data_IF_134782119609
#
_entry.id   IF_134782119609
#
_cell.length_a   1.000
_cell.length_b   1.000
_cell.length_c   1.000
_cell.angle_alpha   90.00
_cell.angle_beta   90.00
_cell.angle_gamma   90.00
#
_symmetry.space_group_name_H-M   'P 1'
#
loop_
_entity.id
_entity.type
_entity.pdbx_description
1 polymer ?
#
# COMPACT_ATOMS: atom_id res chain seq x y z
N UNK A 1 -1.48 1.72 29.26
CA UNK A 1 -1.56 0.51 28.51
C UNK A 1 -1.16 0.63 27.04
N UNK A 2 0.11 1.08 26.39
CA UNK A 2 0.30 1.29 25.13
C UNK A 2 -0.06 0.07 24.18
N UNK A 3 -1.44 0.17 23.95
CA UNK A 3 -1.94 -0.22 22.55
C UNK A 3 -0.94 -0.46 20.98
N UNK A 4 -0.07 -1.18 21.20
CA UNK A 4 0.33 -1.35 19.75
C UNK A 4 -0.59 -1.51 18.78
N UNK A 5 -1.37 -0.20 18.52
CA UNK A 5 -2.49 0.02 17.34
C UNK A 5 -1.43 -0.45 16.18
N UNK A 6 -1.48 -1.63 15.54
CA UNK A 6 -0.46 -1.81 14.00
C UNK A 6 -1.22 -0.87 13.34
N UNK A 7 0.26 -0.28 13.00
CA UNK A 7 0.13 1.15 12.10
C UNK A 7 -0.40 0.51 11.06
N UNK A 8 -0.16 -0.28 10.44
CA UNK A 8 -0.37 -0.98 8.98
C UNK A 8 -1.94 -1.95 9.15
N UNK A 9 -2.31 -1.31 8.46
CA UNK A 9 -4.02 -1.99 8.02
C UNK A 9 -3.65 -2.78 6.31
N UNK A 10 -4.25 -3.92 6.06
CA UNK A 10 -4.75 -4.97 5.08
C UNK A 10 -5.46 -3.71 3.95
N UNK A 11 -4.68 -3.67 2.57
CA UNK A 11 -4.96 -2.94 1.40
C UNK A 11 -6.64 -3.57 1.55
N UNK A 12 -7.65 -2.86 1.00
CA UNK A 12 -8.98 -3.03 0.96
C UNK A 12 -9.24 -1.78 -0.36
N UNK A 13 -10.79 -2.06 -0.78
CA UNK A 13 -11.58 -1.39 -1.28
C UNK A 13 -12.02 -0.21 -0.88
N UNK A 14 -12.14 -0.26 0.42
CA UNK A 14 -12.19 0.95 1.14
C UNK A 14 -10.63 2.27 1.34
N UNK A 15 -9.90 1.57 1.42
CA UNK A 15 -8.69 2.33 1.56
C UNK A 15 -8.61 3.15 -0.08
N UNK A 16 -8.40 1.89 -1.07
CA UNK A 16 -8.73 2.05 -2.30
C UNK A 16 -9.33 3.36 -2.65
N UNK A 17 -10.52 3.48 -2.12
CA UNK A 17 -11.36 4.40 -2.46
C UNK A 17 -11.27 5.59 -1.71
N UNK A 18 -10.62 5.70 -0.13
CA UNK A 18 -10.35 6.76 0.55
C UNK A 18 -9.04 7.53 -0.58
N UNK A 19 -8.09 6.82 -0.97
CA UNK A 19 -6.72 7.24 -2.23
C UNK A 19 -7.63 8.12 -3.09
N UNK A 20 -8.35 7.60 -3.90
CA UNK A 20 -9.43 8.21 -4.82
C UNK A 20 -9.87 9.48 -4.67
N UNK A 21 -10.50 9.15 -3.39
CA UNK A 21 -10.96 10.28 -2.94
C UNK A 21 -10.23 12.10 -2.37
N UNK A 22 -8.84 11.45 -1.77
CA UNK A 22 -7.78 12.27 -1.67
C UNK A 22 -7.09 12.69 -3.09
N UNK A 23 -7.75 12.61 -3.96
CA UNK A 23 -6.65 12.31 -5.42
C UNK A 23 -5.67 12.01 -5.85
N UNK A 24 -5.30 11.13 -5.00
CA UNK A 24 -4.33 10.32 -5.19
C UNK A 24 -3.72 9.76 -7.00
N UNK A 25 -2.85 9.86 -7.21
CA UNK A 25 -2.80 9.04 -8.51
C UNK A 25 -2.05 7.92 -9.10
N UNK A 26 -0.82 7.73 -8.07
CA UNK A 26 0.08 6.78 -8.16
C UNK A 26 0.03 6.29 -6.82
N UNK A 27 -0.14 4.50 -7.16
CA UNK A 27 0.30 4.02 -5.52
C UNK A 27 1.88 3.30 -5.77
N UNK A 28 2.59 3.36 -5.05
CA UNK A 28 3.91 2.78 -5.04
C UNK A 28 4.00 1.22 -3.89
N UNK A 29 4.53 0.56 -4.96
CA UNK A 29 4.94 -1.13 -3.53
C UNK A 29 6.49 -0.65 -3.59
N UNK A 30 5.96 -1.31 -1.99
CA UNK A 30 7.53 -1.68 -1.51
C UNK A 30 7.65 -2.72 -0.35
N UNK A 31 8.40 -3.59 -0.82
CA UNK A 31 8.85 -4.76 0.00
C UNK A 31 9.31 -4.55 1.10
N UNK A 32 7.97 -5.21 2.49
CA UNK A 32 8.23 -4.24 3.64
C UNK A 32 9.20 -5.29 4.44
N UNK A 33 8.64 -6.50 4.50
CA UNK A 33 9.23 -7.93 5.24
C UNK A 33 8.87 -8.93 4.54
N UNK A 34 9.27 -10.21 4.45
CA UNK A 34 9.09 -11.79 4.57
C UNK A 34 8.75 -12.32 6.13
N UNK A 35 7.94 -12.91 6.52
CA UNK A 35 7.43 -13.74 7.76
C UNK A 35 7.07 -15.17 7.15
N UNK A 36 7.70 -16.18 7.18
CA UNK A 36 6.76 -17.47 7.10
C UNK A 36 6.39 -17.85 5.98
N UNK A 37 6.97 -17.49 4.84
CA UNK A 37 6.61 -17.35 3.47
C UNK A 37 6.04 -16.52 2.95
N UNK A 38 5.13 -15.67 3.84
CA UNK A 38 4.31 -14.58 3.10
C UNK A 38 5.05 -13.31 3.02
N UNK A 39 5.15 -12.99 2.29
CA UNK A 39 5.97 -11.32 1.45
C UNK A 39 4.87 -10.35 1.80
N UNK A 40 5.30 -8.91 2.84
CA UNK A 40 4.39 -8.06 2.96
C UNK A 40 4.92 -6.82 2.18
N UNK A 41 4.10 -6.46 1.43
CA UNK A 41 4.45 -5.02 0.50
C UNK A 41 3.89 -4.00 1.41
N UNK A 42 4.39 -3.07 1.58
CA UNK A 42 3.60 -1.87 2.00
C UNK A 42 3.08 -0.88 0.41
N UNK A 43 1.92 0.06 0.23
CA UNK A 43 1.49 0.77 -0.58
C UNK A 43 1.43 2.19 -0.14
N UNK A 44 2.44 2.77 -0.75
CA UNK A 44 2.60 4.09 -0.10
C UNK A 44 1.73 5.47 -1.75
N UNK A 45 0.66 5.90 -1.19
CA UNK A 45 0.19 6.72 -2.04
C UNK A 45 1.16 7.64 -2.71
N UNK A 46 0.80 8.44 -3.58
CA UNK A 46 1.59 9.78 -4.44
C UNK A 46 2.81 9.77 -4.00
N UNK A 47 3.70 8.91 -3.68
CA UNK A 47 5.04 8.74 -3.62
C UNK A 47 5.96 9.41 -4.69
N UNK A 48 6.42 10.24 -4.33
CA UNK A 48 7.42 11.45 -5.20
C UNK A 48 8.64 10.51 -5.65
N UNK A 49 8.78 10.10 -6.65
CA UNK A 49 9.66 9.01 -7.07
C UNK A 49 11.22 10.16 -7.02
N UNK A 50 11.84 9.89 -5.31
CA UNK A 50 13.00 9.84 -4.91
C UNK A 50 14.08 9.33 -5.84
N UNK A 51 14.49 10.40 -7.07
CA UNK A 51 15.33 10.07 -7.96
C UNK A 51 16.86 9.38 -7.86
N UNK A 52 16.14 7.84 -7.29
CA UNK A 52 17.21 7.23 -6.78
C UNK A 52 17.51 5.72 -6.62
N UNK A 53 16.11 4.80 -6.75
CA UNK A 53 15.92 3.82 -6.72
C UNK A 53 15.30 2.68 -8.10
N UNK A 54 16.45 1.75 -8.16
CA UNK A 54 16.57 1.72 -9.28
C UNK A 54 15.11 0.34 -9.62
N UNK A 55 14.00 0.30 -8.48
CA UNK A 55 12.94 -1.01 -8.42
C UNK A 55 11.88 -0.26 -7.43
N UNK A 56 11.95 1.10 -8.12
CA UNK A 56 10.51 1.43 -7.54
C UNK A 56 9.21 0.65 -8.47
N UNK A 57 8.40 0.17 -7.78
CA UNK A 57 7.09 -0.32 -8.53
C UNK A 57 6.14 0.10 -8.25
N UNK A 58 6.06 1.11 -9.02
CA UNK A 58 4.67 2.30 -9.36
C UNK A 58 3.39 2.16 -9.84
N UNK A 59 2.29 1.96 -9.82
CA UNK A 59 1.34 1.53 -10.20
C UNK A 59 -0.13 2.78 -10.41
N UNK A 60 -0.38 3.15 -11.59
CA UNK A 60 -1.65 4.22 -11.47
C UNK A 60 -2.88 3.62 -10.44
N UNK A 61 -3.27 4.80 -9.99
CA UNK A 61 -4.51 3.93 -9.13
C UNK A 61 -5.62 3.31 -9.48
N UNK A 62 -5.69 3.83 -11.11
CA UNK A 62 -6.60 3.23 -11.85
C UNK A 62 -5.95 2.22 -13.04
N UNK A 63 -5.21 1.87 -12.61
CA UNK A 63 -4.14 0.43 -13.54
C UNK A 63 -5.31 -1.18 -12.40
N UNK A 64 -5.24 -1.76 -13.54
CA UNK A 64 -5.95 -3.05 -13.20
C UNK A 64 -4.95 -3.89 -12.06
N UNK A 65 -3.61 -3.79 -11.92
CA UNK A 65 -2.85 -4.04 -11.50
C UNK A 65 -3.32 -3.66 -9.63
N UNK A 66 -3.41 -2.42 -9.60
CA UNK A 66 -3.88 -2.38 -8.63
C UNK A 66 -5.17 -3.02 -7.84
N UNK A 67 -6.32 -2.93 -8.61
CA UNK A 67 -7.03 -3.99 -8.72
C UNK A 67 -6.75 -5.16 -8.04
N UNK A 68 -6.11 -6.35 -9.02
CA UNK A 68 -5.35 -6.91 -8.37
C UNK A 68 -4.64 -7.28 -7.08
N UNK A 69 -4.26 -6.44 -6.55
CA UNK A 69 -3.58 -6.17 -5.08
C UNK A 69 -4.80 -5.95 -4.66
N UNK A 70 -5.71 -6.04 -4.96
CA UNK A 70 -7.26 -6.42 -3.53
C UNK A 70 -7.61 -8.01 -3.71
N UNK A 71 -6.77 -8.65 -4.43
CA UNK A 71 -7.03 -10.09 -4.56
C UNK A 71 -6.29 -10.65 -3.37
N UNK A 72 -7.34 -11.78 -2.86
CA UNK A 72 -6.64 -12.68 -1.72
C UNK A 72 -5.35 -13.32 -2.62
N UNK A 73 -4.24 -13.18 -2.46
CA UNK A 73 -2.96 -13.75 -2.49
C UNK A 73 -2.28 -14.86 -1.43
N UNK A 74 -1.81 -15.71 -1.44
CA UNK A 74 -1.86 -16.69 -0.13
C UNK A 74 -0.71 -16.64 -0.01
N UNK A 75 0.72 -16.22 -0.64
CA UNK A 75 1.88 -16.05 -0.44
C UNK A 75 2.36 -14.67 -0.05
N UNK A 76 1.46 -13.50 -0.39
CA UNK A 76 1.28 -11.91 -0.54
C UNK A 76 0.29 -11.07 0.32
N UNK A 77 1.04 -10.34 1.00
CA UNK A 77 -0.10 -9.63 1.67
C UNK A 77 0.26 -7.76 1.23
N UNK A 78 -0.59 -7.37 0.96
CA UNK A 78 -0.48 -5.41 1.02
C UNK A 78 -0.98 -5.52 1.94
N UNK A 79 -0.38 -4.23 2.80
CA UNK A 79 -0.68 -3.30 3.82
C UNK A 79 -0.43 -2.06 3.73
N UNK A 80 -0.85 -1.15 4.11
CA UNK A 80 -1.05 0.18 3.94
C UNK A 80 -0.85 0.84 5.50
N UNK A 81 0.02 2.21 5.50
CA UNK A 81 0.49 2.67 6.92
C UNK A 81 -0.83 3.62 6.72
N UNK A 82 -1.57 3.50 8.34
CA UNK A 82 -2.30 4.29 9.23
C UNK A 82 -2.02 6.21 8.45
N UNK A 83 -1.00 6.23 8.43
CA UNK A 83 -0.50 7.77 8.03
C UNK A 83 -0.99 8.03 7.14
N UNK A 84 -1.61 7.23 5.68
CA UNK A 84 -1.38 7.11 4.66
C UNK A 84 -3.24 7.67 4.48
N UNK A 85 -3.82 7.61 5.69
CA UNK A 85 -5.48 7.21 5.24
C UNK A 85 -5.62 8.07 6.68
N UNK A 86 -5.14 8.69 7.34
CA UNK A 86 -5.61 10.35 8.17
C UNK A 86 -5.92 11.45 7.50
N UNK A 87 -6.86 11.53 7.30
CA UNK A 87 -7.77 13.10 6.91
C UNK A 87 -7.57 13.68 7.81
N UNK A 88 -6.50 14.84 8.02
CA UNK A 88 -7.18 16.30 8.95
C UNK A 88 -7.87 17.16 8.37
#
# INVERSE_FOLDING_TARGET
>A
MSMHANSYQLFSKEILSIWKNQDVSYIKVEELSTIEGITFFELIPDSELLDGGEQDTLYAIDSDDVEDMLLFSKNIRFVVHNIYLEED
#
